data_IF_072366616856
#
_entry.id   IF_072366616856
#
_cell.length_a   1.000
_cell.length_b   1.000
_cell.length_c   1.000
_cell.angle_alpha   90.00
_cell.angle_beta   90.00
_cell.angle_gamma   90.00
#
_symmetry.space_group_name_H-M   'P 1'
#
loop_
_entity.id
_entity.type
_entity.pdbx_description
1 polymer ?
#
# COMPACT_ATOMS: atom_id res chain seq x y z
N UNK A 1 -20.61 6.25 10.74
CA UNK A 1 -20.16 6.70 9.30
C UNK A 1 -18.38 6.16 9.65
N UNK A 2 -17.91 5.38 9.38
CA UNK A 2 -16.72 5.04 9.15
C UNK A 2 -15.74 5.61 8.13
N UNK A 3 -15.57 7.54 8.82
CA UNK A 3 -14.65 7.57 7.78
C UNK A 3 -13.32 7.85 8.23
N UNK A 4 -12.71 7.59 7.05
CA UNK A 4 -11.05 6.88 6.80
C UNK A 4 -10.43 8.55 7.46
N UNK A 5 -9.31 8.62 8.61
CA UNK A 5 -8.51 9.58 8.60
C UNK A 5 -8.43 9.98 7.39
N UNK A 6 -7.61 11.31 7.55
CA UNK A 6 -6.62 11.83 6.34
C UNK A 6 -5.46 11.07 6.46
N UNK A 7 -4.85 10.31 6.92
CA UNK A 7 -3.47 9.56 6.86
C UNK A 7 -3.82 8.31 5.97
N UNK A 8 -5.15 7.92 6.77
CA UNK A 8 -5.75 6.83 5.97
C UNK A 8 -5.96 6.46 4.45
N UNK A 9 -6.52 7.75 4.04
CA UNK A 9 -7.07 7.99 2.39
C UNK A 9 -5.39 8.44 2.11
N UNK A 10 -4.92 8.88 2.61
CA UNK A 10 -3.07 9.05 1.88
C UNK A 10 -2.68 7.83 1.71
N UNK A 11 -2.62 6.86 2.50
CA UNK A 11 -2.30 5.75 2.29
C UNK A 11 -2.99 4.89 1.55
N UNK A 12 -4.39 4.97 1.67
CA UNK A 12 -4.89 4.17 0.28
C UNK A 12 -4.82 4.62 -0.58
N UNK A 13 -4.65 5.88 -1.04
CA UNK A 13 -3.77 6.62 -2.21
C UNK A 13 -2.80 6.00 -2.56
N UNK A 14 -1.92 5.67 -2.09
CA UNK A 14 -0.66 5.18 -1.92
C UNK A 14 -0.31 3.81 -2.15
N UNK A 15 -1.21 3.07 -2.07
CA UNK A 15 -2.00 1.64 -2.51
C UNK A 15 -2.73 1.50 -3.99
N UNK A 16 -3.24 2.80 -4.04
CA UNK A 16 -3.91 3.00 -5.59
C UNK A 16 -5.17 2.32 -5.42
N UNK A 17 -5.54 2.51 -4.24
CA UNK A 17 -6.92 1.70 -3.49
C UNK A 17 -7.93 3.41 -3.08
N UNK A 18 -8.85 3.23 -3.26
CA UNK A 18 -10.84 3.72 -2.67
C UNK A 18 -10.35 3.98 -1.49
N UNK A 19 -11.08 4.65 -1.14
CA UNK A 19 -11.01 5.32 0.56
C UNK A 19 -12.05 4.08 1.03
N UNK A 20 -13.05 2.83 0.39
CA UNK A 20 -13.82 2.70 0.52
C UNK A 20 -13.86 0.73 0.33
N UNK A 21 -11.69 1.00 0.35
CA UNK A 21 -11.27 -0.50 -0.19
C UNK A 21 -11.19 -1.84 1.27
N UNK A 22 -11.87 -3.09 1.24
CA UNK A 22 -12.01 -3.84 2.04
C UNK A 22 -10.64 -3.91 2.64
N UNK A 23 -10.06 -4.45 3.92
CA UNK A 23 -8.86 -5.29 4.10
C UNK A 23 -8.00 -6.48 3.14
N UNK A 24 -9.39 -6.92 2.84
CA UNK A 24 -8.67 -7.63 1.59
C UNK A 24 -8.25 -7.14 0.87
N UNK A 25 -8.59 -6.10 0.25
CA UNK A 25 -8.59 -5.35 -1.18
C UNK A 25 -7.08 -5.01 -0.84
N UNK A 26 -7.15 -4.13 -0.01
CA UNK A 26 -5.61 -3.78 0.85
C UNK A 26 -4.37 -4.54 0.82
N UNK A 27 -4.41 -6.16 1.42
CA UNK A 27 -3.69 -7.00 1.31
C UNK A 27 -3.23 -7.56 -0.10
N UNK A 28 -4.36 -7.43 -1.16
CA UNK A 28 -4.19 -7.68 -2.11
C UNK A 28 -3.15 -7.15 -3.31
N UNK A 29 -3.67 -5.65 -2.96
CA UNK A 29 -3.13 -4.81 -3.68
C UNK A 29 -1.59 -4.32 -3.17
N UNK A 30 -1.49 -4.52 -1.59
CA UNK A 30 0.04 -4.69 -1.54
C UNK A 30 1.09 -5.78 -2.01
N UNK A 31 0.33 -6.55 -2.10
CA UNK A 31 1.22 -8.08 -2.79
C UNK A 31 1.63 -7.90 -4.43
N UNK A 32 0.33 -7.19 -4.82
CA UNK A 32 0.64 -6.95 -6.14
C UNK A 32 1.77 -5.95 -6.35
N UNK A 33 1.96 -4.83 -5.76
CA UNK A 33 2.92 -3.76 -5.58
C UNK A 33 3.94 -4.23 -5.18
N UNK A 34 4.16 -4.86 -3.89
CA UNK A 34 5.97 -5.33 -3.79
C UNK A 34 6.11 -6.17 -4.90
N UNK A 35 5.45 -6.99 -5.93
CA UNK A 35 5.93 -7.51 -5.96
C UNK A 35 6.59 -7.25 -7.51
N UNK A 36 5.62 -5.93 -7.74
CA UNK A 36 6.02 -4.99 -8.83
C UNK A 36 7.01 -4.37 -8.95
N UNK A 37 7.18 -3.80 -7.69
CA UNK A 37 8.78 -2.98 -7.20
C UNK A 37 10.19 -3.32 -7.16
N UNK A 38 9.79 -4.66 -7.06
CA UNK A 38 10.74 -5.45 -5.96
C UNK A 38 11.96 -5.86 -6.82
N UNK A 39 13.33 -5.41 -6.87
CA UNK A 39 14.30 -5.32 -7.46
C UNK A 39 14.53 -6.35 -7.96
N UNK A 40 14.13 -7.98 -7.77
CA UNK A 40 14.61 -9.36 -7.81
C UNK A 40 13.52 -9.62 -9.42
N UNK A 41 12.54 -8.76 -9.29
CA UNK A 41 11.36 -8.94 -10.23
C UNK A 41 11.77 -8.47 -11.52
N UNK A 42 12.40 -6.53 -11.43
CA UNK A 42 12.88 -5.79 -12.25
C UNK A 42 14.18 -6.16 -12.67
N UNK A 43 14.82 -7.59 -12.39
CA UNK A 43 16.27 -7.99 -12.99
C UNK A 43 17.51 -6.95 -12.20
N UNK A 44 17.01 -6.64 -10.87
CA UNK A 44 17.92 -5.74 -9.98
C UNK A 44 17.71 -4.11 -9.92
N UNK A 45 16.89 -3.62 -11.27
CA UNK A 45 16.85 -2.46 -11.17
C UNK A 45 16.14 -1.88 -9.97
N UNK A 46 16.75 -0.71 -9.17
CA UNK A 46 16.45 -0.24 -7.84
C UNK A 46 15.54 1.00 -8.13
N UNK A 47 15.32 1.41 -9.33
CA UNK A 47 14.98 2.57 -9.88
C UNK A 47 13.25 2.73 -9.34
N UNK A 48 12.90 1.21 -8.78
CA UNK A 48 11.38 1.41 -8.06
C UNK A 48 11.25 1.30 -6.73
N UNK A 49 12.91 1.75 -6.01
CA UNK A 49 12.73 1.63 -4.46
C UNK A 49 12.49 2.50 -3.69
N UNK A 50 11.94 3.04 -4.01
CA UNK A 50 11.15 4.67 -3.40
C UNK A 50 9.55 3.99 -3.03
N UNK A 51 9.42 3.64 -4.45
CA UNK A 51 7.53 3.77 -4.85
C UNK A 51 7.60 1.94 -3.36
N UNK A 52 8.53 1.15 -3.59
CA UNK A 52 8.50 -0.19 -2.91
C UNK A 52 8.49 0.10 -1.17
N UNK A 53 8.91 1.69 -0.79
CA UNK A 53 8.83 2.11 0.13
C UNK A 53 8.07 3.05 0.97
N UNK A 54 7.64 3.24 -0.17
CA UNK A 54 6.15 4.44 0.33
C UNK A 54 4.82 3.29 0.57
N UNK A 55 4.78 2.32 -0.33
CA UNK A 55 4.07 0.93 -0.53
C UNK A 55 4.13 -0.07 1.30
N UNK A 56 5.10 -0.30 1.36
CA UNK A 56 5.33 -0.57 2.55
C UNK A 56 5.01 0.25 3.95
N UNK A 57 5.13 1.41 3.98
CA UNK A 57 5.13 2.38 4.86
C UNK A 57 3.46 2.79 5.05
N UNK A 58 2.67 3.11 3.60
CA UNK A 58 1.00 2.72 3.94
C UNK A 58 0.69 1.64 4.35
N UNK A 59 1.02 0.15 4.04
CA UNK A 59 0.18 -1.00 4.20
C UNK A 59 0.46 -0.65 5.96
N UNK A 60 1.47 -0.53 6.17
CA UNK A 60 2.01 -0.72 8.00
C UNK A 60 1.01 0.54 8.65
N UNK A 61 1.13 1.89 8.14
CA UNK A 61 0.04 2.62 8.78
C UNK A 61 -1.71 2.10 8.94
N UNK A 62 -1.87 1.85 7.61
CA UNK A 62 -3.06 0.99 7.33
C UNK A 62 -3.65 -0.28 8.52
N UNK A 63 -2.69 -1.23 8.47
CA UNK A 63 -2.24 -1.99 9.67
C UNK A 63 -2.28 -1.77 11.36
N UNK A 64 -1.72 -0.43 11.28
CA UNK A 64 -1.72 -0.01 13.03
C UNK A 64 -2.86 0.79 12.98
N UNK A 65 -4.11 1.20 12.42
CA UNK A 65 -4.69 2.21 12.43
C UNK A 65 -6.45 1.47 12.38
N UNK A 66 -6.19 0.09 12.24
CA UNK A 66 -7.33 -0.91 12.94
C UNK A 66 -8.62 -1.27 11.77
N UNK A 67 -8.02 -0.75 10.36
CA UNK A 67 -8.77 -1.46 9.55
C UNK A 67 -9.38 -2.51 9.36
N UNK A 68 -10.47 -3.25 9.49
CA UNK A 68 -10.57 -4.80 9.84
C UNK A 68 -11.76 -4.75 8.40
#
# INVERSE_FOLDING_TARGET
SNVSSPLQVKALETLDLEPSASWDDIKLRYKELVKKFHPDANGGDRSAEDRLKAVIKAYGQLRSSGIS
#
